data_IF_000467040366
#
_entry.id   IF_000467040366
#
_cell.length_a   1.000
_cell.length_b   1.000
_cell.length_c   1.000
_cell.angle_alpha   90.00
_cell.angle_beta   90.00
_cell.angle_gamma   90.00
#
_symmetry.space_group_name_H-M   'P 1'
#
loop_
_entity.id
_entity.type
_entity.pdbx_description
1 polymer ?
#
# COMPACT_ATOMS: atom_id res chain seq x y z
N UNK A 1 77.44 -26.32 14.16
CA UNK A 1 77.48 -26.37 12.35
C UNK A 1 76.35 -26.83 11.62
N UNK A 2 76.05 -28.24 12.71
CA UNK A 2 74.90 -29.20 12.46
C UNK A 2 73.39 -28.23 13.27
N UNK A 3 73.04 -27.78 14.22
CA UNK A 3 72.77 -27.12 14.54
C UNK A 3 71.76 -25.73 13.78
N UNK A 4 73.02 -25.08 13.68
CA UNK A 4 72.10 -24.20 13.09
C UNK A 4 71.44 -24.31 11.07
N UNK A 5 72.18 -25.58 10.64
CA UNK A 5 71.26 -25.58 9.49
C UNK A 5 69.98 -26.37 9.42
N UNK A 6 69.85 -26.57 11.18
CA UNK A 6 68.55 -27.16 11.25
C UNK A 6 67.43 -26.01 11.46
N UNK A 7 67.67 -24.87 12.17
CA UNK A 7 66.67 -23.58 12.53
C UNK A 7 66.31 -22.92 11.18
N UNK A 8 67.66 -22.90 10.33
CA UNK A 8 67.71 -22.17 9.25
C UNK A 8 66.74 -22.58 8.11
N UNK A 9 66.56 -24.50 8.07
CA UNK A 9 65.61 -24.89 7.27
C UNK A 9 63.91 -24.95 7.88
N UNK A 10 63.46 -25.10 9.45
CA UNK A 10 62.60 -24.38 10.16
C UNK A 10 62.03 -23.11 9.72
N UNK A 11 62.82 -21.82 9.91
CA UNK A 11 62.31 -20.48 9.54
C UNK A 11 62.66 -20.56 8.22
N UNK A 12 62.74 -21.07 7.11
CA UNK A 12 62.85 -21.21 5.14
C UNK A 12 61.42 -21.93 4.90
N UNK A 13 60.57 -23.01 5.97
CA UNK A 13 59.46 -23.43 5.47
C UNK A 13 58.22 -23.24 6.27
N UNK A 14 58.55 -21.98 7.42
CA UNK A 14 57.25 -21.02 7.63
C UNK A 14 57.32 -20.27 7.31
N UNK A 15 58.69 -19.33 6.28
CA UNK A 15 58.00 -18.27 5.07
C UNK A 15 57.68 -18.39 4.10
N UNK A 16 57.59 -20.38 3.66
CA UNK A 16 56.86 -20.59 2.31
C UNK A 16 55.59 -20.94 2.71
N UNK A 17 55.03 -21.03 3.92
CA UNK A 17 53.46 -21.37 4.11
C UNK A 17 52.89 -19.95 4.44
N UNK A 18 53.58 -19.17 4.71
CA UNK A 18 52.60 -17.51 5.02
C UNK A 18 52.86 -16.84 3.81
N UNK A 19 53.38 -17.47 2.97
CA UNK A 19 53.60 -16.67 0.94
C UNK A 19 52.60 -17.55 0.23
N UNK A 20 51.70 -18.38 0.47
CA UNK A 20 50.66 -19.03 -0.21
C UNK A 20 49.02 -19.32 0.07
N UNK A 21 49.01 -18.21 1.36
CA UNK A 21 47.66 -17.99 1.21
C UNK A 21 47.33 -16.40 0.98
N UNK A 22 48.54 -15.55 0.49
CA UNK A 22 48.04 -14.37 -0.61
C UNK A 22 48.07 -14.16 -2.04
N UNK A 23 47.42 -14.57 -2.59
CA UNK A 23 47.51 -14.26 -4.19
C UNK A 23 47.51 -15.83 -4.53
N UNK A 24 46.10 -15.72 -4.72
CA UNK A 24 45.24 -16.66 -6.01
C UNK A 24 43.99 -16.75 -5.53
N UNK A 25 42.96 -15.47 -5.98
CA UNK A 25 41.42 -14.78 -6.01
C UNK A 25 42.15 -14.74 -7.45
N UNK A 26 41.89 -15.60 -8.44
CA UNK A 26 41.30 -15.52 -9.57
C UNK A 26 40.50 -14.74 -9.43
N UNK A 27 40.27 -13.42 -9.33
CA UNK A 27 38.35 -12.66 -9.99
C UNK A 27 38.74 -13.03 -11.25
N UNK A 28 36.99 -13.31 -11.60
CA UNK A 28 36.99 -13.49 -12.64
C UNK A 28 36.91 -12.51 -13.18
N UNK A 29 38.11 -11.70 -14.31
CA UNK A 29 38.16 -11.32 -15.37
C UNK A 29 37.14 -11.32 -16.17
N UNK A 30 35.76 -11.00 -15.68
CA UNK A 30 35.15 -10.15 -16.30
C UNK A 30 35.03 -9.16 -16.74
N UNK A 31 35.59 -8.99 -18.34
CA UNK A 31 35.05 -7.41 -18.73
C UNK A 31 33.43 -7.93 -18.99
N UNK A 32 32.48 -7.55 -18.04
CA UNK A 32 31.15 -7.31 -17.79
C UNK A 32 31.15 -6.20 -18.54
N UNK A 33 30.30 -5.55 -19.48
CA UNK A 33 29.85 -4.65 -19.90
C UNK A 33 29.36 -3.46 -18.92
N UNK A 34 30.10 -3.01 -18.07
CA UNK A 34 29.01 -2.10 -17.51
C UNK A 34 28.18 -1.16 -17.61
N UNK A 35 27.09 -1.88 -18.14
CA UNK A 35 26.23 -1.34 -18.33
C UNK A 35 25.37 -1.51 -17.12
N UNK A 36 25.16 0.22 -16.60
CA UNK A 36 24.35 0.09 -15.54
C UNK A 36 22.86 -0.47 -15.65
N UNK A 37 22.46 -1.51 -14.12
CA UNK A 37 21.37 -2.09 -14.07
C UNK A 37 20.36 -1.62 -14.96
N UNK A 38 19.55 -1.58 -15.37
CA UNK A 38 17.71 -1.33 -16.02
C UNK A 38 16.88 -2.42 -15.31
N UNK A 39 15.71 -0.65 -15.24
CA UNK A 39 14.37 -1.03 -14.57
C UNK A 39 13.76 -0.60 -15.37
N UNK A 40 13.14 -1.45 -16.02
CA UNK A 40 11.81 -1.32 -16.55
C UNK A 40 10.19 -0.90 -15.48
N UNK A 41 9.51 -0.01 -16.08
CA UNK A 41 8.48 0.05 -15.55
C UNK A 41 7.43 0.22 -16.33
N UNK A 42 6.24 -0.35 -16.54
CA UNK A 42 4.61 -0.51 -16.84
C UNK A 42 4.05 0.95 -15.79
N UNK A 43 3.33 1.63 -16.32
CA UNK A 43 1.73 2.48 -15.67
C UNK A 43 0.76 2.53 -16.52
N UNK A 44 -0.42 2.06 -15.81
CA UNK A 44 -1.59 1.82 -16.48
C UNK A 44 -2.18 3.47 -17.17
N UNK A 45 -1.86 4.47 -16.14
CA UNK A 45 -2.28 6.19 -16.82
C UNK A 45 -0.71 6.88 -16.34
N UNK A 46 -1.26 7.97 -17.08
CA UNK A 46 0.20 8.80 -16.86
C UNK A 46 0.11 9.84 -15.55
N UNK A 47 1.14 11.05 -15.46
CA UNK A 47 1.11 11.97 -14.19
C UNK A 47 -0.33 12.58 -14.00
N UNK A 48 -1.26 12.32 -14.67
CA UNK A 48 -2.65 12.84 -14.36
C UNK A 48 -3.37 12.10 -13.47
N UNK A 49 -2.97 10.81 -13.44
CA UNK A 49 -3.81 10.15 -12.64
C UNK A 49 -2.97 10.59 -11.27
N UNK A 50 -3.46 10.83 -9.73
CA UNK A 50 -2.54 11.17 -8.50
C UNK A 50 -2.27 9.54 -8.20
N UNK A 51 -2.39 8.22 -8.78
CA UNK A 51 -2.16 7.24 -8.37
C UNK A 51 -0.72 6.38 -8.95
N UNK A 52 -1.12 6.61 -10.69
CA UNK A 52 0.11 6.53 -11.20
C UNK A 52 1.55 7.55 -10.93
N UNK A 53 0.85 9.07 -10.60
CA UNK A 53 1.79 9.68 -10.36
C UNK A 53 2.95 10.10 -8.86
N UNK A 54 2.54 8.95 -8.13
CA UNK A 54 3.03 8.41 -7.01
C UNK A 54 3.75 7.33 -7.60
N UNK A 55 3.12 6.40 -7.85
CA UNK A 55 4.59 5.33 -8.94
C UNK A 55 5.79 5.96 -8.99
N UNK A 56 5.32 6.70 -10.47
CA UNK A 56 6.09 7.50 -11.44
C UNK A 56 7.63 8.09 -10.08
N UNK A 57 6.73 8.97 -9.50
CA UNK A 57 7.62 9.71 -8.42
C UNK A 57 8.55 9.08 -7.83
N UNK A 58 8.23 7.40 -7.09
CA UNK A 58 8.56 6.85 -6.45
C UNK A 58 9.90 5.84 -7.39
N UNK A 59 9.53 5.66 -8.54
CA UNK A 59 10.26 5.19 -9.56
C UNK A 59 11.62 5.98 -9.85
N UNK A 60 11.50 7.56 -10.31
CA UNK A 60 12.22 8.24 -10.31
C UNK A 60 13.63 8.15 -9.21
N UNK A 61 13.03 8.88 -7.90
CA UNK A 61 13.37 8.15 -6.74
C UNK A 61 14.59 7.49 -6.67
N UNK A 62 13.41 5.74 -6.48
CA UNK A 62 14.53 4.91 -6.39
C UNK A 62 15.43 5.05 -7.55
N UNK A 63 15.61 5.36 -8.74
CA UNK A 63 16.51 4.88 -9.87
C UNK A 63 17.37 5.84 -9.54
N UNK A 64 17.24 6.99 -9.67
CA UNK A 64 18.29 7.55 -8.67
C UNK A 64 19.15 7.56 -7.50
N UNK A 65 18.26 6.96 -6.67
CA UNK A 65 19.21 6.59 -5.12
C UNK A 65 19.82 5.62 -5.23
N UNK A 66 19.29 4.52 -6.48
CA UNK A 66 20.45 3.34 -6.92
C UNK A 66 21.24 3.59 -7.75
N UNK A 67 21.26 4.48 -8.51
CA UNK A 67 22.17 4.34 -9.42
C UNK A 67 22.27 3.60 -10.83
N UNK A 68 20.48 3.33 -11.15
CA UNK A 68 19.91 2.42 -11.90
C UNK A 68 19.25 3.54 -13.35
N UNK A 69 19.23 2.52 -14.45
CA UNK A 69 18.73 3.43 -15.52
C UNK A 69 17.16 2.96 -15.97
N UNK A 70 16.41 4.20 -15.59
CA UNK A 70 14.72 3.80 -15.78
C UNK A 70 14.43 3.76 -17.50
N UNK A 71 13.35 2.86 -17.62
CA UNK A 71 12.62 2.65 -18.63
C UNK A 71 11.32 2.90 -17.92
N UNK A 72 10.58 3.57 -18.77
CA UNK A 72 9.14 3.51 -18.99
C UNK A 72 8.24 3.12 -19.89
N UNK A 73 6.80 2.94 -19.66
CA UNK A 73 5.88 2.75 -20.97
C UNK A 73 4.60 3.09 -19.30
N UNK A 74 3.94 4.28 -20.27
CA UNK A 74 2.63 4.73 -19.43
C UNK A 74 1.05 4.56 -20.57
N UNK A 75 -0.04 4.56 -19.93
CA UNK A 75 -1.32 4.38 -20.68
C UNK A 75 -1.31 3.07 -21.12
N UNK A 76 -0.58 2.06 -20.35
CA UNK A 76 -0.76 0.76 -20.52
C UNK A 76 -2.08 -0.07 -20.14
N UNK A 77 -2.87 -0.41 -20.84
CA UNK A 77 -4.37 -0.94 -20.31
C UNK A 77 -3.98 -2.11 -19.61
N UNK A 78 -4.90 -2.65 -19.31
CA UNK A 78 -4.78 -4.05 -18.57
C UNK A 78 -5.19 -5.19 -19.45
N UNK A 79 -4.41 -5.52 -20.08
CA UNK A 79 -4.75 -6.24 -21.29
C UNK A 79 -3.43 -6.71 -21.84
N UNK A 80 -3.33 -7.59 -23.33
CA UNK A 80 -2.22 -7.99 -23.52
C UNK A 80 -1.61 -7.09 -23.93
N UNK A 81 -1.88 -5.88 -24.16
CA UNK A 81 -0.75 -4.66 -24.06
C UNK A 81 0.21 -4.32 -23.06
N UNK A 82 -0.22 -5.04 -21.65
CA UNK A 82 1.01 -5.36 -20.35
C UNK A 82 2.25 -6.15 -20.95
N UNK A 83 1.77 -7.40 -21.21
CA UNK A 83 2.59 -8.32 -21.56
C UNK A 83 3.60 -8.12 -22.90
N UNK A 84 2.49 -7.24 -23.50
CA UNK A 84 3.71 -6.55 -24.68
C UNK A 84 4.54 -5.68 -24.08
N UNK A 85 4.53 -5.18 -23.49
CA UNK A 85 5.44 -3.51 -22.70
C UNK A 85 6.37 -4.44 -22.07
N UNK A 86 5.62 -5.50 -21.07
CA UNK A 86 6.59 -6.34 -20.47
C UNK A 86 7.99 -6.85 -21.43
N UNK A 87 7.13 -7.69 -22.22
CA UNK A 87 8.58 -8.32 -23.57
C UNK A 87 9.58 -7.09 -24.22
N UNK A 88 8.80 -6.05 -24.45
CA UNK A 88 9.62 -4.66 -25.30
C UNK A 88 10.60 -4.19 -24.02
N UNK A 89 10.10 -4.17 -22.69
CA UNK A 89 11.41 -3.96 -22.02
C UNK A 89 12.25 -4.78 -21.60
N UNK A 90 12.36 -6.26 -21.51
CA UNK A 90 13.08 -7.19 -22.17
C UNK A 90 13.70 -7.12 -22.98
N UNK A 91 13.58 -6.81 -24.20
CA UNK A 91 14.21 -6.81 -25.82
C UNK A 91 15.11 -5.64 -24.95
N UNK A 92 14.72 -4.33 -24.58
CA UNK A 92 15.39 -3.30 -24.29
C UNK A 92 16.52 -3.30 -23.16
N UNK A 93 16.80 -4.15 -22.60
CA UNK A 93 17.33 -5.31 -21.56
C UNK A 93 17.58 -4.67 -19.88
N UNK A 94 16.31 -4.58 -19.50
CA UNK A 94 15.49 -4.58 -18.34
C UNK A 94 16.14 -5.56 -17.29
N UNK A 95 16.38 -6.00 -16.69
CA UNK A 95 16.96 -6.84 -15.63
C UNK A 95 15.57 -6.87 -14.37
N UNK A 96 14.71 -6.03 -14.33
CA UNK A 96 13.69 -6.07 -13.28
C UNK A 96 12.59 -5.46 -13.97
N UNK A 97 10.98 -5.58 -14.06
CA UNK A 97 10.39 -5.11 -14.60
C UNK A 97 9.40 -4.94 -13.75
N UNK A 98 8.78 -3.53 -13.34
CA UNK A 98 7.58 -3.56 -12.20
C UNK A 98 6.26 -3.04 -13.70
N UNK A 99 5.11 -3.64 -12.54
CA UNK A 99 3.74 -2.99 -13.09
C UNK A 99 2.98 -2.45 -11.91
N UNK A 100 2.28 -1.56 -11.88
CA UNK A 100 1.64 -0.96 -10.88
C UNK A 100 -0.08 -1.03 -10.94
N UNK A 101 -0.70 -2.01 -11.74
CA UNK A 101 -1.78 -2.07 -11.89
C UNK A 101 -2.25 -2.99 -11.42
N UNK A 102 -3.28 -3.77 -10.58
CA UNK A 102 -3.69 -4.98 -10.54
C UNK A 102 -4.25 -5.95 -11.85
N UNK A 103 -4.87 -4.86 -12.79
CA UNK A 103 -5.13 -6.07 -13.63
C UNK A 103 -3.77 -6.37 -15.03
N UNK A 104 -2.69 -6.05 -14.50
CA UNK A 104 -2.11 -6.17 -14.95
C UNK A 104 -1.32 -7.62 -14.75
N UNK A 105 -1.46 -8.48 -13.38
CA UNK A 105 -1.10 -9.22 -12.56
C UNK A 105 -0.84 -10.76 -13.32
N UNK A 106 -1.67 -11.32 -14.53
CA UNK A 106 -1.73 -12.19 -15.29
C UNK A 106 -0.85 -12.07 -16.50
N UNK A 107 -0.96 -10.69 -17.11
CA UNK A 107 -0.01 -10.29 -18.12
C UNK A 107 1.56 -10.64 -17.52
N UNK A 108 1.82 -9.80 -16.13
CA UNK A 108 3.24 -10.37 -15.75
C UNK A 108 3.75 -11.41 -15.34
N UNK A 109 2.54 -12.49 -15.02
CA UNK A 109 2.89 -13.71 -14.90
C UNK A 109 3.43 -14.59 -15.95
N UNK A 110 2.23 -14.08 -17.08
CA UNK A 110 3.04 -14.50 -18.61
C UNK A 110 4.42 -14.33 -19.00
N UNK A 111 4.99 -13.03 -18.56
CA UNK A 111 6.01 -12.72 -19.15
C UNK A 111 7.23 -13.01 -18.01
N UNK A 112 7.08 -13.71 -16.75
CA UNK A 112 7.65 -14.00 -15.80
C UNK A 112 7.97 -15.44 -16.11
N UNK A 113 7.35 -16.34 -16.93
CA UNK A 113 7.51 -17.74 -17.18
C UNK A 113 8.22 -17.83 -18.75
N UNK A 114 7.77 -16.74 -19.53
CA UNK A 114 8.76 -16.81 -20.90
C UNK A 114 9.96 -16.29 -20.36
N UNK A 115 10.25 -15.32 -19.77
CA UNK A 115 11.72 -14.17 -19.52
C UNK A 115 12.11 -15.00 -18.09
N UNK A 116 12.49 -16.37 -18.06
CA UNK A 116 13.26 -16.61 -16.68
C UNK A 116 14.35 -15.81 -15.85
N UNK A 117 15.04 -15.17 -16.57
CA UNK A 117 16.26 -14.42 -16.46
C UNK A 117 15.65 -13.39 -15.96
N UNK A 118 14.76 -12.27 -16.19
CA UNK A 118 14.42 -11.08 -15.42
C UNK A 118 13.46 -11.18 -14.37
N UNK A 119 13.46 -10.52 -13.10
CA UNK A 119 12.49 -10.51 -12.16
C UNK A 119 11.10 -9.72 -12.58
N UNK A 120 10.32 -9.72 -12.13
CA UNK A 120 8.91 -9.16 -12.42
C UNK A 120 8.40 -8.83 -10.82
N UNK A 121 8.31 -7.35 -11.24
CA UNK A 121 7.77 -6.74 -9.52
C UNK A 121 6.04 -6.83 -10.19
N UNK A 122 4.96 -6.78 -9.04
CA UNK A 122 3.50 -6.28 -9.20
C UNK A 122 3.44 -5.28 -8.26
N UNK A 123 2.73 -4.33 -8.19
CA UNK A 123 2.22 -3.65 -7.34
C UNK A 123 0.34 -4.59 -7.05
N UNK A 124 -0.12 -4.51 -5.70
CA UNK A 124 -1.28 -5.05 -5.60
C UNK A 124 -1.75 -6.10 -5.72
N UNK A 125 -0.99 -7.16 -6.54
CA UNK A 125 -1.28 -8.38 -6.84
C UNK A 125 -1.56 -9.55 -5.41
N UNK A 126 -2.00 -11.13 -5.92
CA UNK A 126 -2.89 -11.83 -4.87
C UNK A 126 -2.06 -13.15 -5.41
N UNK A 127 -1.23 -13.71 -6.34
CA UNK A 127 -0.45 -14.55 -6.93
C UNK A 127 0.54 -14.76 -6.97
N UNK A 128 1.69 -14.31 -6.50
CA UNK A 128 2.83 -14.56 -6.63
C UNK A 128 3.06 -15.72 -5.25
N UNK A 129 2.42 -15.76 -4.29
CA UNK A 129 2.10 -16.67 -3.14
C UNK A 129 1.60 -18.03 -3.78
N UNK A 130 0.93 -18.09 -4.91
CA UNK A 130 0.35 -19.37 -5.10
C UNK A 130 0.85 -20.13 -6.33
N UNK A 131 1.47 -19.01 -7.39
CA UNK A 131 1.96 -19.34 -8.53
C UNK A 131 3.50 -19.94 -7.94
N UNK A 132 4.20 -19.34 -7.35
CA UNK A 132 5.58 -19.97 -6.82
C UNK A 132 6.72 -19.28 -7.77
N UNK A 133 6.76 -18.50 -8.80
CA UNK A 133 7.45 -18.67 -9.80
C UNK A 133 9.06 -17.40 -9.11
N UNK A 134 10.19 -17.90 -9.13
CA UNK A 134 11.16 -17.71 -8.67
C UNK A 134 11.16 -16.40 -8.93
N UNK A 135 11.02 -15.58 -9.98
CA UNK A 135 11.28 -14.71 -10.58
C UNK A 135 9.64 -13.66 -10.61
N UNK A 136 8.65 -13.87 -9.87
CA UNK A 136 7.25 -12.79 -9.58
C UNK A 136 7.80 -13.05 -8.49
N UNK A 137 6.75 -11.62 -8.23
CA UNK A 137 6.74 -10.67 -6.73
C UNK A 137 5.77 -9.70 -6.76
N UNK A 138 5.00 -9.87 -5.65
CA UNK A 138 3.94 -8.85 -4.94
C UNK A 138 4.35 -8.21 -4.13
N UNK A 139 3.96 -7.04 -4.21
CA UNK A 139 4.25 -5.57 -3.00
C UNK A 139 2.62 -4.90 -2.74
N UNK A 140 2.70 -4.64 -1.65
CA UNK A 140 1.70 -3.82 -1.22
C UNK A 140 2.38 -3.37 -0.08
N UNK A 141 1.34 -2.17 1.06
CA UNK A 141 1.86 -1.84 2.08
C UNK A 141 0.37 -1.76 3.11
N UNK A 142 0.95 -1.68 4.26
CA UNK A 142 -0.28 -1.15 5.40
C UNK A 142 -0.40 0.03 5.44
N UNK A 143 -1.03 0.32 3.65
CA UNK A 143 -2.03 1.43 4.14
C UNK A 143 -3.15 1.91 4.76
N UNK A 144 -4.02 0.29 5.54
CA UNK A 144 -4.87 0.66 6.33
C UNK A 144 -4.77 1.34 7.57
N UNK A 145 -3.29 1.49 7.62
CA UNK A 145 -2.58 2.20 9.10
C UNK A 145 -2.54 3.90 8.89
N UNK A 146 -2.22 4.07 7.89
CA UNK A 146 -2.02 5.35 7.42
C UNK A 146 -3.48 5.99 7.11
N UNK A 147 -4.88 4.70 6.71
CA UNK A 147 -6.07 5.50 6.58
C UNK A 147 -6.57 5.62 8.02
N UNK A 148 -6.60 4.64 9.15
CA UNK A 148 -6.28 4.80 10.66
C UNK A 148 -6.07 6.33 10.65
N UNK A 149 -4.75 6.51 10.73
CA UNK A 149 -4.41 7.91 10.82
C UNK A 149 -5.02 9.33 10.54
N UNK A 150 -4.98 9.30 8.92
CA UNK A 150 -6.18 9.96 8.57
C UNK A 150 -7.05 10.34 9.20
N UNK A 151 -8.35 9.08 9.44
CA UNK A 151 -9.29 8.99 10.67
C UNK A 151 -9.12 9.60 11.39
N UNK A 152 -8.15 9.39 11.98
CA UNK A 152 -7.82 10.18 13.28
C UNK A 152 -7.79 11.69 13.29
N UNK A 153 -7.00 12.24 12.30
CA UNK A 153 -7.32 13.69 11.87
C UNK A 153 -8.77 13.90 11.09
N UNK A 154 -9.30 13.03 10.73
CA UNK A 154 -11.02 13.64 10.81
C UNK A 154 -12.09 13.24 12.00
N UNK A 155 -11.41 12.49 12.75
CA UNK A 155 -11.89 12.54 14.07
C UNK A 155 -11.92 13.65 15.43
N UNK A 156 -10.58 14.31 14.95
CA UNK A 156 -10.53 15.64 15.67
C UNK A 156 -11.24 16.49 15.24
N UNK A 157 -11.13 16.77 13.57
CA UNK A 157 -12.22 17.80 13.45
C UNK A 157 -13.67 17.58 13.61
N UNK A 158 -13.90 16.62 13.83
CA UNK A 158 -15.19 16.43 13.69
C UNK A 158 -15.63 17.12 15.39
N UNK A 159 -14.43 16.49 16.22
CA UNK A 159 -14.93 16.85 17.41
C UNK A 159 -14.87 18.55 17.95
N UNK A 160 -13.97 18.81 17.00
CA UNK A 160 -13.33 20.54 16.92
C UNK A 160 -14.77 21.24 16.53
N UNK A 161 -15.83 20.74 15.35
CA UNK A 161 -16.79 20.99 14.99
C UNK A 161 -18.02 21.10 16.04
N UNK A 162 -17.95 20.03 16.59
CA UNK A 162 -18.88 19.51 17.72
C UNK A 162 -18.53 20.40 18.55
N UNK A 163 -17.44 21.03 19.27
CA UNK A 163 -16.97 21.49 20.53
C UNK A 163 -17.48 23.16 20.02
N UNK A 164 -17.63 23.35 18.82
CA UNK A 164 -17.77 24.66 17.95
C UNK A 164 -19.20 24.86 18.25
N UNK A 165 -20.00 24.11 17.89
CA UNK A 165 -21.78 24.19 18.15
C UNK A 165 -21.72 24.17 16.65
N UNK A 166 -20.85 24.16 15.58
CA UNK A 166 -21.30 23.85 14.16
C UNK A 166 -22.46 22.59 13.59
N UNK A 167 -21.78 21.51 14.22
CA UNK A 167 -22.75 19.79 14.36
C UNK A 167 -23.11 19.69 15.81
N UNK A 168 -23.64 18.56 15.93
CA UNK A 168 -23.70 18.00 16.54
C UNK A 168 -23.80 16.33 17.07
N UNK A 169 -23.59 16.07 18.03
CA UNK A 169 -23.18 14.90 18.07
C UNK A 169 -23.57 13.65 16.57
N UNK A 170 -25.18 13.67 16.60
CA UNK A 170 -26.21 12.67 15.63
C UNK A 170 -26.00 13.51 14.35
N UNK A 171 -24.87 14.93 14.52
CA UNK A 171 -24.81 15.23 12.81
C UNK A 171 -23.20 14.93 12.58
N UNK A 172 -22.57 14.25 13.12
CA UNK A 172 -21.20 13.61 12.77
C UNK A 172 -21.16 12.29 11.97
N UNK A 173 -21.95 12.65 10.67
CA UNK A 173 -21.68 11.47 9.82
C UNK A 173 -20.58 12.11 8.70
N UNK A 174 -19.52 11.23 8.26
CA UNK A 174 -18.37 11.15 6.96
C UNK A 174 -19.35 10.62 5.96
N UNK A 175 -18.41 10.98 5.09
CA UNK A 175 -18.82 10.36 3.58
C UNK A 175 -17.44 9.62 3.14
N UNK A 176 -17.81 8.35 2.02
CA UNK A 176 -16.68 8.38 1.71
C UNK A 176 -17.28 7.63 -0.22
N UNK A 177 -16.14 8.25 -0.89
CA UNK A 177 -16.39 7.59 -2.27
C UNK A 177 -15.40 6.73 -2.47
N UNK A 178 -15.32 5.49 -2.74
CA UNK A 178 -14.55 4.50 -3.26
C UNK A 178 -15.02 4.29 -4.86
N UNK A 179 -13.82 3.39 -5.19
CA UNK A 179 -13.80 3.17 -6.42
C UNK A 179 -14.55 1.77 -6.77
N UNK A 180 -14.33 0.50 -5.76
CA UNK A 180 -15.00 -0.77 -6.22
C UNK A 180 -15.08 -1.56 -4.78
N UNK A 181 -15.96 -2.41 -4.99
CA UNK A 181 -16.17 -3.32 -3.43
C UNK A 181 -14.92 -4.53 -3.53
N UNK A 182 -13.93 -3.73 -3.41
CA UNK A 182 -12.86 -4.80 -3.44
C UNK A 182 -12.33 -4.26 -1.82
N UNK A 183 -11.92 -5.57 -1.62
CA UNK A 183 -10.91 -5.65 -0.32
C UNK A 183 -10.23 -4.47 0.09
N UNK A 184 -9.21 -4.07 -0.70
CA UNK A 184 -8.30 -2.78 -0.70
C UNK A 184 -9.26 -1.09 -0.03
N UNK A 185 -10.66 -1.40 -0.84
CA UNK A 185 -11.28 -0.41 -0.83
C UNK A 185 -12.11 -0.63 0.33
N UNK A 186 -12.81 -1.48 1.08
CA UNK A 186 -13.16 -2.11 2.02
C UNK A 186 -12.50 -1.64 3.45
N UNK A 187 -10.91 -1.87 3.65
CA UNK A 187 -10.07 -2.30 4.22
C UNK A 187 -9.73 -0.94 4.74
N UNK A 188 -9.54 0.16 3.65
CA UNK A 188 -9.33 1.60 3.47
C UNK A 188 -10.32 2.16 4.31
N UNK A 189 -11.56 2.18 3.62
CA UNK A 189 -12.49 2.88 4.25
C UNK A 189 -12.79 2.78 5.86
N UNK A 190 -12.67 1.31 5.90
CA UNK A 190 -13.19 0.81 7.67
C UNK A 190 -12.15 1.22 8.69
N UNK A 191 -10.57 1.28 8.18
CA UNK A 191 -9.63 1.78 9.48
C UNK A 191 -9.72 3.49 8.86
N UNK A 192 -10.56 4.18 7.73
CA UNK A 192 -10.72 5.43 8.14
C UNK A 192 -11.36 6.12 9.05
N UNK A 193 -12.91 5.04 8.94
CA UNK A 193 -14.09 5.15 9.94
C UNK A 193 -13.26 4.57 11.30
N UNK A 194 -12.47 3.61 11.41
CA UNK A 194 -12.42 3.38 13.00
C UNK A 194 -11.03 3.95 13.69
N UNK A 195 -10.63 4.68 12.70
CA UNK A 195 -9.48 5.90 12.79
C UNK A 195 -10.04 7.27 13.67
N UNK A 196 -11.40 7.33 12.82
CA UNK A 196 -12.24 8.67 13.42
C UNK A 196 -13.26 8.53 14.82
N UNK A 197 -13.71 7.06 14.65
CA UNK A 197 -14.35 6.83 15.83
C UNK A 197 -13.64 6.91 17.07
N UNK A 198 -12.33 6.41 16.75
CA UNK A 198 -11.47 6.09 18.49
C UNK A 198 -11.35 7.65 18.64
N UNK A 199 -11.50 8.94 18.12
CA UNK A 199 -11.39 10.23 18.33
C UNK A 199 -12.91 10.96 18.92
N UNK A 200 -13.87 10.33 17.88
CA UNK A 200 -15.02 10.99 17.71
C UNK A 200 -16.17 9.50 18.04
N UNK A 201 -16.34 8.99 19.08
CA UNK A 201 -17.01 8.26 19.26
C UNK A 201 -19.14 7.77 18.62
N UNK A 202 -18.93 9.10 18.65
CA UNK A 202 -20.24 9.25 17.91
C UNK A 202 -20.85 9.28 16.51
N UNK A 203 -19.50 8.89 15.46
CA UNK A 203 -19.23 9.23 13.75
C UNK A 203 -19.83 7.98 13.46
N UNK A 204 -20.87 8.19 12.85
CA UNK A 204 -21.46 7.49 11.38
C UNK A 204 -20.54 7.65 9.95
N UNK A 205 -20.57 6.43 9.09
CA UNK A 205 -20.16 7.01 8.07
C UNK A 205 -21.53 6.16 6.84
N UNK A 206 -21.26 6.86 5.78
CA UNK A 206 -22.49 6.75 4.28
C UNK A 206 -20.83 6.51 3.12
N UNK A 207 -21.37 5.49 2.80
CA UNK A 207 -19.80 4.95 1.34
C UNK A 207 -20.94 4.87 0.21
N UNK A 208 -20.60 5.53 -0.91
CA UNK A 208 -21.14 5.06 -2.41
C UNK A 208 -19.73 4.87 -3.18
N UNK A 209 -20.41 3.86 -4.39
CA UNK A 209 -18.97 4.09 -5.02
C UNK A 209 -19.18 4.07 -6.71
N UNK A 210 -18.34 4.36 -7.49
CA UNK A 210 -18.22 4.78 -8.67
C UNK A 210 -17.88 3.79 -9.65
N UNK A 211 -17.58 2.25 -9.73
CA UNK A 211 -17.19 1.40 -10.55
C UNK A 211 -16.24 1.88 -11.57
N UNK A 212 -14.80 2.71 -11.24
CA UNK A 212 -13.91 3.45 -11.76
C UNK A 212 -13.37 3.58 -10.71
N UNK A 213 -11.46 3.40 -10.65
CA UNK A 213 -10.44 4.35 -10.43
C UNK A 213 -9.91 5.62 -10.61
N UNK A 214 -10.33 5.75 -11.34
CA UNK A 214 -10.44 6.94 -12.25
C UNK A 214 -11.75 7.42 -13.13
N UNK A 215 -12.64 8.73 -12.48
CA UNK A 215 -13.93 9.28 -12.85
C UNK A 215 -13.96 10.27 -12.21
N UNK A 216 -13.74 11.58 -12.69
CA UNK A 216 -13.40 12.81 -11.84
C UNK A 216 -15.30 13.61 -11.88
N UNK A 217 -16.00 12.84 -12.96
CA UNK A 217 -17.44 13.50 -13.02
C UNK A 217 -17.88 12.48 -11.80
N UNK A 218 -18.03 11.46 -11.88
CA UNK A 218 -19.09 10.33 -10.86
C UNK A 218 -18.47 10.15 -9.99
N UNK A 219 -16.63 10.47 -9.51
CA UNK A 219 -16.81 10.73 -8.03
C UNK A 219 -17.18 12.16 -7.27
N UNK A 220 -17.04 13.47 -8.27
CA UNK A 220 -17.64 14.44 -7.65
C UNK A 220 -19.12 14.41 -7.45
N UNK A 221 -19.67 13.64 -7.85
CA UNK A 221 -21.00 13.33 -7.99
C UNK A 221 -21.78 12.45 -6.81
N UNK A 222 -20.60 11.69 -6.54
CA UNK A 222 -20.47 10.71 -5.16
C UNK A 222 -20.46 11.99 -4.47
N UNK A 223 -19.25 12.50 -4.23
CA UNK A 223 -18.86 13.20 -2.89
C UNK A 223 -20.32 14.51 -3.13
N UNK A 224 -20.70 14.98 -3.81
CA UNK A 224 -21.93 16.18 -3.72
C UNK A 224 -23.44 15.40 -3.46
N UNK A 225 -23.17 13.86 -3.72
CA UNK A 225 -24.32 12.88 -2.90
C UNK A 225 -24.22 13.10 -1.45
N UNK A 226 -23.04 12.62 -1.05
CA UNK A 226 -22.77 12.59 0.19
C UNK A 226 -23.15 13.73 0.80
N UNK A 227 -22.46 14.45 0.57
CA UNK A 227 -22.97 16.13 1.47
C UNK A 227 -24.07 16.09 1.38
N UNK A 228 -24.83 16.09 0.11
CA UNK A 228 -26.43 16.59 0.49
C UNK A 228 -27.19 15.68 1.33
N UNK A 229 -26.58 14.72 1.46
CA UNK A 229 -27.05 13.60 2.64
C UNK A 229 -27.34 13.53 3.43
N UNK A 230 -25.76 14.77 3.98
CA UNK A 230 -25.52 15.44 5.22
C UNK A 230 -24.16 15.13 6.00
N UNK A 231 -23.43 14.23 4.84
CA UNK A 231 -22.14 14.14 5.47
C UNK A 231 -21.34 15.58 5.64
N UNK A 232 -20.57 15.70 6.92
CA UNK A 232 -20.11 16.94 7.18
C UNK A 232 -18.33 16.71 6.77
N UNK A 233 -17.87 16.06 6.60
CA UNK A 233 -16.13 15.23 5.82
C UNK A 233 -16.26 14.32 4.89
N UNK A 234 -15.99 14.46 4.00
CA UNK A 234 -15.35 13.58 3.39
C UNK A 234 -13.94 12.90 2.67
N UNK A 235 -14.17 11.71 2.65
CA UNK A 235 -12.60 11.03 2.15
C UNK A 235 -13.18 10.38 0.94
N UNK A 236 -12.35 9.44 0.44
CA UNK A 236 -12.26 9.32 -0.84
C UNK A 236 -10.96 7.77 -1.48
N UNK A 237 -11.22 7.03 -1.62
CA UNK A 237 -10.38 6.29 -2.50
C UNK A 237 -10.43 5.62 -4.13
N UNK A 238 -10.05 7.21 -4.67
CA UNK A 238 -10.57 7.51 -6.09
C UNK A 238 -8.72 8.64 -6.32
N UNK A 239 -9.13 8.26 -7.69
CA UNK A 239 -7.54 8.57 -7.92
C UNK A 239 -7.78 10.10 -8.86
N UNK A 240 -8.78 10.95 -8.58
CA UNK A 240 -8.84 12.03 -9.36
C UNK A 240 -9.01 13.62 -8.61
N UNK A 241 -9.66 14.21 -8.50
CA UNK A 241 -10.02 15.64 -8.61
C UNK A 241 -10.73 15.94 -7.75
N UNK A 242 -12.16 14.85 -8.34
CA UNK A 242 -13.56 15.33 -8.23
C UNK A 242 -14.21 15.70 -6.95
N UNK A 243 -13.70 14.76 -6.04
CA UNK A 243 -14.29 14.51 -4.62
C UNK A 243 -13.40 15.61 -3.66
N UNK A 244 -12.40 16.08 -3.83
CA UNK A 244 -12.11 17.17 -3.16
C UNK A 244 -12.53 18.51 -3.74
N UNK A 245 -12.47 18.61 -4.82
CA UNK A 245 -13.29 19.54 -5.58
C UNK A 245 -14.60 20.20 -5.51
N UNK A 246 -15.49 19.05 -4.74
CA UNK A 246 -16.55 18.94 -4.41
C UNK A 246 -17.00 19.55 -3.03
N UNK A 247 -15.98 19.24 -2.49
CA UNK A 247 -15.84 19.50 -0.89
C UNK A 247 -14.85 20.76 -0.81
N UNK A 248 -13.98 21.36 -1.51
CA UNK A 248 -13.81 22.51 -1.12
C UNK A 248 -15.13 23.84 -2.13
N UNK A 249 -15.52 23.72 -3.22
CA UNK A 249 -16.50 24.17 -3.35
C UNK A 249 -18.08 24.14 -1.90
N UNK A 250 -17.94 23.18 -1.56
CA UNK A 250 -19.14 23.12 -0.68
C UNK A 250 -18.72 23.92 1.19
N UNK A 251 -17.13 24.13 0.96
CA UNK A 251 -16.51 24.46 2.11
C UNK A 251 -16.88 23.11 3.35
N UNK A 252 -16.97 21.85 2.99
CA UNK A 252 -17.06 20.98 3.38
C UNK A 252 -15.32 20.07 3.69
N UNK A 253 -14.65 19.80 4.76
CA UNK A 253 -13.29 19.24 5.33
C UNK A 253 -13.04 18.50 4.22
N UNK A 254 -12.07 17.71 4.08
CA UNK A 254 -11.35 16.74 3.18
C UNK A 254 -10.24 16.02 3.54
N UNK A 255 -10.51 14.51 3.86
CA UNK A 255 -9.30 13.99 3.95
C UNK A 255 -9.07 13.21 2.33
N UNK A 256 -7.70 13.44 1.77
CA UNK A 256 -7.69 12.68 0.41
C UNK A 256 -6.86 11.09 0.38
N UNK A 257 -6.20 10.56 -0.56
CA UNK A 257 -5.97 9.86 -1.19
C UNK A 257 -4.58 9.91 -1.98
N UNK A 258 -3.69 8.92 -2.05
CA UNK A 258 -2.11 9.09 -2.96
C UNK A 258 -1.53 10.25 -3.10
N UNK A 259 -2.17 11.50 -2.48
CA UNK A 259 -1.00 12.71 -2.51
C UNK A 259 -2.09 13.79 -2.05
N UNK A 260 -1.39 14.87 -1.84
CA UNK A 260 -1.71 16.14 -1.46
C UNK A 260 -2.55 16.84 -2.28
N UNK A 261 -4.04 17.48 -1.88
CA UNK A 261 -4.58 18.22 -3.11
C UNK A 261 -4.94 19.48 -2.25
N UNK A 262 -3.68 20.20 -1.55
CA UNK A 262 -3.56 21.90 -0.73
C UNK A 262 -3.66 22.89 -1.69
N UNK A 263 -3.15 22.40 -2.74
CA UNK A 263 -2.77 23.42 -3.64
C UNK A 263 -4.40 23.65 -4.24
N UNK A 264 -5.18 22.76 -4.52
CA UNK A 264 -6.78 23.17 -4.80
C UNK A 264 -7.17 22.99 -4.09
N UNK A 265 -7.39 22.70 -3.05
CA UNK A 265 -8.18 22.55 -1.53
C UNK A 265 -7.91 23.17 -0.40
N UNK A 266 -7.10 24.44 -0.52
CA UNK A 266 -6.26 24.81 1.11
C UNK A 266 -7.28 25.29 2.19
N UNK A 267 -8.50 25.50 1.91
CA UNK A 267 -9.98 25.56 3.05
C UNK A 267 -10.33 24.40 3.46
N UNK A 268 -10.30 23.40 2.75
CA UNK A 268 -10.73 21.76 3.40
C UNK A 268 -9.93 20.77 3.03
N UNK A 269 -8.68 20.38 2.49
CA UNK A 269 -7.98 19.45 2.64
C UNK A 269 -7.35 19.88 3.87
N UNK A 270 -7.78 18.14 4.89
CA UNK A 270 -6.76 17.97 6.18
C UNK A 270 -5.46 17.12 6.25
N UNK A 271 -5.31 16.58 5.28
CA UNK A 271 -4.10 15.44 4.97
C UNK A 271 -4.51 14.56 4.38
N UNK A 272 -3.52 14.00 3.21
CA UNK A 272 -3.50 12.77 2.87
C UNK A 272 -2.75 11.79 3.13
N UNK A 273 -3.18 10.50 3.07
CA UNK A 273 -2.13 9.25 2.91
C UNK A 273 -1.86 8.44 2.04
N UNK A 274 -0.71 8.03 1.65
CA UNK A 274 -0.39 7.00 0.26
C UNK A 274 0.75 5.90 0.79
N UNK A 275 1.23 5.28 -0.09
CA UNK A 275 2.15 4.47 -0.21
C UNK A 275 3.22 4.97 -0.46
N UNK A 276 4.49 4.89 -0.40
CA UNK A 276 5.53 5.18 -0.76
C UNK A 276 6.04 3.95 -1.55
N UNK A 277 6.78 4.05 -2.73
CA UNK A 277 6.59 3.18 -3.64
C UNK A 277 8.37 2.82 -2.94
N UNK A 278 9.10 3.91 -2.72
CA UNK A 278 10.32 4.10 -3.19
C UNK A 278 11.56 3.10 -2.54
N UNK A 279 10.57 2.78 -1.33
CA UNK A 279 11.26 1.31 0.12
C UNK A 279 11.19 0.37 -0.63
N UNK A 280 10.36 0.09 -1.43
CA UNK A 280 10.15 -1.20 -1.82
C UNK A 280 10.93 -1.46 -3.42
N UNK A 281 10.78 -0.87 -4.41
CA UNK A 281 12.14 -0.67 -5.29
C UNK A 281 13.17 -0.26 -5.18
N UNK A 282 13.98 0.19 -4.26
CA UNK A 282 15.24 0.20 -3.35
C UNK A 282 15.51 -0.98 -2.97
N UNK A 283 14.51 -1.37 -2.06
CA UNK A 283 14.79 -3.23 -1.44
C UNK A 283 15.21 -4.17 -2.66
N UNK A 284 13.95 -4.08 -3.91
CA UNK A 284 13.97 -5.18 -4.70
C UNK A 284 15.55 -4.87 -6.02
N UNK A 285 15.59 -3.62 -6.06
CA UNK A 285 16.69 -3.49 -7.10
C UNK A 285 18.13 -4.20 -5.81
N UNK A 286 18.14 -3.60 -4.64
CA UNK A 286 18.98 -4.01 -3.98
C UNK A 286 19.66 -5.58 -3.53
N UNK A 287 18.05 -6.30 -3.55
CA UNK A 287 18.47 -7.80 -3.67
C UNK A 287 19.01 -8.27 -5.16
N UNK A 288 18.58 -7.85 -6.50
CA UNK A 288 18.85 -7.85 -7.66
C UNK A 288 20.58 -7.73 -7.82
N UNK A 289 20.77 -6.46 -7.28
CA UNK A 289 22.11 -6.48 -7.34
C UNK A 289 22.86 -7.26 -6.24
N UNK A 290 22.89 -7.62 -5.45
CA UNK A 290 23.39 -8.59 -4.75
C UNK A 290 23.32 -10.22 -4.78
N UNK A 291 22.65 -10.00 -5.58
CA UNK A 291 22.05 -11.72 -5.72
C UNK A 291 21.48 -12.44 -5.22
N UNK A 292 20.36 -11.92 -4.09
CA UNK A 292 19.57 -12.34 -3.10
C UNK A 292 18.51 -12.22 -3.28
N UNK A 293 17.65 -13.34 -2.71
CA UNK A 293 16.41 -13.35 -3.49
C UNK A 293 15.22 -12.45 -2.72
N UNK A 294 14.25 -12.39 -3.71
CA UNK A 294 13.07 -11.10 -3.48
C UNK A 294 11.98 -12.05 -2.49
N UNK A 295 11.12 -11.68 -1.45
CA UNK A 295 10.01 -12.98 -1.17
C UNK A 295 8.82 -12.64 -2.12
N UNK A 296 8.09 -13.39 -1.84
CA UNK A 296 7.10 -13.91 -3.16
C UNK A 296 5.85 -12.95 -2.68
N UNK A 297 5.65 -12.15 -1.32
CA UNK A 297 5.05 -10.97 -1.21
C UNK A 297 6.06 -10.45 -0.18
N UNK A 298 5.71 -8.99 -0.49
CA UNK A 298 6.40 -7.78 0.57
C UNK A 298 5.33 -6.63 0.79
N UNK A 299 5.24 -6.81 2.34
CA UNK A 299 4.27 -5.71 3.07
C UNK A 299 5.30 -4.80 3.16
N UNK A 300 4.89 -3.60 3.12
CA UNK A 300 5.42 -2.08 3.96
C UNK A 300 5.06 -1.70 4.82
N UNK A 301 5.56 -0.82 5.53
CA UNK A 301 4.51 -0.57 6.88
C UNK A 301 5.08 1.10 7.11
N UNK A 302 5.01 1.12 8.28
CA UNK A 302 5.06 2.85 8.93
C UNK A 302 6.67 2.97 8.97
N UNK A 303 7.77 1.64 9.55
CA UNK A 303 8.73 1.42 10.13
C UNK A 303 9.25 1.40 8.60
N UNK A 304 9.11 1.28 7.92
CA UNK A 304 9.42 1.02 6.07
C UNK A 304 9.41 2.59 5.90
N UNK A 305 9.03 3.15 6.30
CA UNK A 305 8.50 4.53 5.62
C UNK A 305 7.51 4.22 4.55
N UNK A 306 7.13 3.36 4.01
CA UNK A 306 6.09 2.71 2.91
C UNK A 306 4.87 3.07 3.27
N UNK A 307 4.22 3.66 4.28
CA UNK A 307 2.94 4.13 4.67
C UNK A 307 3.07 6.01 5.34
N UNK A 308 2.82 6.65 4.48
CA UNK A 308 2.98 8.39 5.00
C UNK A 308 2.00 9.30 4.83
N UNK A 309 1.98 10.04 5.46
CA UNK A 309 1.11 11.03 5.37
C UNK A 309 1.62 11.97 4.86
N UNK A 310 1.11 12.84 4.48
CA UNK A 310 1.23 14.12 4.03
C UNK A 310 1.32 15.16 5.47
N UNK A 311 2.42 16.34 4.81
CA UNK A 311 1.96 17.25 5.95
C UNK A 311 0.20 17.83 6.18
N UNK A 312 0.11 18.31 7.51
CA UNK A 312 -1.27 18.70 8.31
C UNK A 312 -1.21 20.11 7.57
N UNK A 313 -2.89 20.13 6.85
CA UNK A 313 -3.20 21.86 7.03
C UNK A 313 -3.45 22.07 7.52
N UNK A 314 -3.05 22.94 8.66
CA UNK A 314 -3.43 23.50 9.51
C UNK A 314 -4.31 24.80 9.53
N UNK A 315 -4.85 24.77 8.06
CA UNK A 315 -5.88 25.81 7.68
C UNK A 315 -7.46 25.14 7.91
N UNK A 316 -7.50 24.03 7.79
CA UNK A 316 -8.46 22.84 7.81
C UNK A 316 -8.73 22.10 9.17
N UNK A 317 -7.22 21.86 9.67
CA UNK A 317 -7.63 20.89 10.65
C UNK A 317 -7.44 21.46 11.79
N UNK A 318 -7.76 20.39 13.11
CA UNK A 318 -8.14 20.95 13.96
C UNK A 318 -7.09 21.14 15.25
N UNK A 319 -6.65 22.11 16.02
CA UNK A 319 -5.54 22.38 16.60
C UNK A 319 -5.36 20.78 17.74
N UNK A 320 -3.89 20.70 17.56
CA UNK A 320 -2.84 19.37 18.04
C UNK A 320 -3.32 17.92 17.22
N UNK A 321 -3.92 17.83 16.06
CA UNK A 321 -3.91 16.97 14.86
C UNK A 321 -2.54 16.50 14.79
N UNK A 322 -1.42 17.17 14.72
CA UNK A 322 0.06 16.46 14.43
C UNK A 322 0.57 15.44 15.21
N UNK A 323 -0.21 16.45 16.47
CA UNK A 323 0.55 15.70 17.76
C UNK A 323 -0.43 14.72 18.16
N UNK A 324 -1.53 14.77 17.75
CA UNK A 324 -2.55 13.45 17.78
C UNK A 324 -2.23 12.23 16.68
N UNK A 325 -1.75 12.75 15.84
CA UNK A 325 -1.23 11.25 14.71
C UNK A 325 -0.38 10.82 15.10
N UNK A 326 0.86 12.09 15.76
CA UNK A 326 2.05 11.30 16.08
C UNK A 326 2.23 10.57 17.09
N UNK A 327 1.58 10.69 18.00
CA UNK A 327 1.08 9.66 19.56
C UNK A 327 0.30 8.27 18.64
N UNK A 328 -0.22 8.33 18.19
CA UNK A 328 -1.07 7.08 17.27
C UNK A 328 -0.12 6.10 16.40
N UNK A 329 0.40 6.93 15.61
CA UNK A 329 1.22 6.47 15.10
C UNK A 329 2.43 5.28 15.87
N UNK A 330 3.03 5.97 17.12
CA UNK A 330 3.79 5.83 17.80
C UNK A 330 2.88 4.48 18.59
N UNK A 331 1.92 4.26 18.68
CA UNK A 331 1.26 3.14 19.46
C UNK A 331 1.21 1.90 18.14
N UNK A 332 0.69 2.26 17.05
CA UNK A 332 0.76 1.55 16.05
C UNK A 332 2.40 0.65 15.88
N UNK A 333 3.50 1.42 15.43
CA UNK A 333 4.71 1.45 15.16
C UNK A 333 4.98 0.01 16.62
N UNK A 334 4.15 0.61 17.87
CA UNK A 334 5.05 -0.46 19.06
C UNK A 334 3.93 -1.81 19.02
N UNK A 335 3.06 -1.92 18.12
CA UNK A 335 1.87 -3.00 18.39
C UNK A 335 1.12 -2.80 19.56
N UNK A 336 1.15 -1.84 20.14
CA UNK A 336 -0.13 -1.39 21.11
C UNK A 336 -1.75 -1.33 20.98
N UNK A 337 -1.63 -0.50 19.22
CA UNK A 337 -2.72 -0.61 18.70
C UNK A 337 -2.33 -1.75 17.73
N UNK A 338 -3.58 -1.74 17.39
CA UNK A 338 -4.11 -2.84 16.04
C UNK A 338 -5.00 -2.16 15.65
N UNK A 339 -5.15 -1.74 13.87
CA UNK A 339 -6.34 -1.17 13.43
C UNK A 339 -7.60 -1.44 13.85
N UNK A 340 -7.73 -3.41 13.28
CA UNK A 340 -8.32 -4.34 13.24
C UNK A 340 -8.84 -4.92 14.71
N UNK A 341 -8.40 -4.27 15.37
CA UNK A 341 -9.21 -5.17 16.99
C UNK A 341 -10.21 -4.88 17.44
N UNK A 342 -10.69 -6.44 17.63
CA UNK A 342 -12.12 -6.65 17.21
C UNK A 342 -13.38 -6.78 18.61
N UNK A 343 -12.29 -5.92 19.86
CA UNK A 343 -12.86 -4.94 20.54
C UNK A 343 -13.84 -3.43 20.07
N UNK A 344 -13.23 -3.49 18.98
CA UNK A 344 -13.79 -1.68 18.64
C UNK A 344 -14.78 -1.77 17.86
N UNK A 345 -15.06 -2.57 17.44
CA UNK A 345 -16.29 -3.01 16.11
C UNK A 345 -17.28 -3.97 16.36
N UNK A 346 -18.73 -3.71 16.34
CA UNK A 346 -19.07 -5.03 15.87
C UNK A 346 -19.52 -5.32 14.53
N UNK A 347 -19.68 -6.12 14.45
CA UNK A 347 -20.03 -7.10 13.12
C UNK A 347 -21.41 -7.97 12.86
N UNK A 348 -22.97 -7.47 11.75
CA UNK A 348 -23.82 -8.04 11.52
C UNK A 348 -23.27 -9.24 10.95
N UNK A 349 -24.05 -10.52 11.32
CA UNK A 349 -23.82 -11.79 10.28
C UNK A 349 -25.28 -12.18 10.07
N UNK A 350 -25.29 -12.56 8.97
CA UNK A 350 -26.86 -12.95 7.78
C UNK A 350 -26.61 -14.06 7.27
N UNK A 351 -27.57 -14.23 6.58
CA UNK A 351 -27.50 -15.42 5.22
C UNK A 351 -26.45 -14.78 3.91
N UNK A 352 -26.53 -13.80 3.73
CA UNK A 352 -25.80 -12.67 2.89
C UNK A 352 -24.59 -12.08 3.07
N UNK A 353 -24.51 -11.40 4.32
CA UNK A 353 -23.97 -10.57 4.81
C UNK A 353 -22.81 -11.14 5.71
N UNK A 354 -21.18 -11.10 5.82
CA UNK A 354 -20.47 -11.69 6.40
C UNK A 354 -20.50 -13.19 6.63
N UNK A 355 -20.77 -13.17 5.55
CA UNK A 355 -21.12 -15.42 6.09
C UNK A 355 -20.11 -15.94 6.25
N UNK A 356 -18.62 -15.44 6.39
CA UNK A 356 -16.94 -16.13 6.87
C UNK A 356 -16.80 -15.52 7.97
N UNK A 357 -17.55 -14.74 8.85
CA UNK A 357 -17.65 -14.19 10.61
C UNK A 357 -18.14 -15.18 11.34
N UNK A 358 -17.74 -14.89 12.44
CA UNK A 358 -17.91 -15.79 13.96
C UNK A 358 -17.82 -14.73 14.66
N UNK A 359 -19.33 -13.76 15.47
CA UNK A 359 -19.26 -13.07 16.36
C UNK A 359 -19.74 -13.40 17.72
N UNK A 360 -19.06 -12.81 19.00
CA UNK A 360 -19.40 -13.39 20.15
C UNK A 360 -20.90 -12.87 20.77
N UNK A 361 -21.37 -12.49 21.77
CA UNK A 361 -22.80 -12.52 22.04
C UNK A 361 -23.19 -10.86 21.90
N UNK A 362 -22.18 -9.89 21.85
CA UNK A 362 -21.76 -8.77 21.50
C UNK A 362 -22.25 -8.28 20.56
N UNK A 363 -21.26 -8.87 19.25
CA UNK A 363 -21.34 -8.92 18.03
C UNK A 363 -19.87 -8.92 17.60
N UNK A 364 -19.29 -8.86 18.59
CA UNK A 364 -17.79 -8.26 18.03
C UNK A 364 -17.01 -10.15 17.49
N UNK A 365 -16.03 -9.70 16.46
CA UNK A 365 -15.73 -10.42 15.51
C UNK A 365 -14.47 -11.29 16.56
N UNK A 366 -14.67 -12.88 16.55
CA UNK A 366 -13.82 -13.96 17.07
C UNK A 366 -13.18 -14.54 15.78
N UNK A 367 -13.55 -15.08 14.94
CA UNK A 367 -13.03 -15.84 13.43
C UNK A 367 -13.69 -15.00 12.69
N UNK A 368 -12.86 -15.22 11.44
CA UNK A 368 -13.03 -14.74 9.94
C UNK A 368 -11.99 -15.71 9.03
N UNK A 369 -12.84 -16.38 8.05
CA UNK A 369 -11.93 -17.17 7.17
C UNK A 369 -11.83 -16.18 6.04
N UNK A 370 -10.92 -15.49 5.39
CA UNK A 370 -10.84 -14.52 4.23
C UNK A 370 -10.05 -15.91 3.09
N UNK A 371 -10.36 -15.25 2.05
CA UNK A 371 -9.50 -15.77 0.61
C UNK A 371 -8.41 -15.29 0.54
N UNK A 372 -7.34 -15.82 0.91
CA UNK A 372 -6.19 -15.11 0.48
C UNK A 372 -4.96 -15.83 -0.40
N UNK A 373 -6.04 -17.26 -0.73
CA UNK A 373 -5.28 -17.42 -2.15
C UNK A 373 -5.85 -16.79 -3.51
N UNK A 374 -6.90 -16.76 -3.66
CA UNK A 374 -7.95 -15.53 -4.54
C UNK A 374 -8.34 -16.25 -5.82
N UNK A 375 -8.81 -17.78 -5.44
CA UNK A 375 -9.19 -18.80 -6.68
C UNK A 375 -10.40 -18.08 -7.16
N UNK A 376 -10.01 -19.06 -8.54
CA UNK A 376 -11.33 -18.45 -9.45
C UNK A 376 -12.98 -18.97 -8.49
N UNK A 377 -13.19 -19.38 -7.49
CA UNK A 377 -14.14 -19.70 -7.02
C UNK A 377 -14.35 -18.72 -5.91
N UNK A 378 -13.27 -17.95 -5.14
CA UNK A 378 -13.44 -17.23 -4.16
C UNK A 378 -13.57 -17.49 -3.09
N UNK A 379 -12.46 -18.83 -2.34
CA UNK A 379 -13.20 -20.16 -1.29
C UNK A 379 -12.11 -19.58 -0.26
N UNK A 380 -13.23 -19.56 1.39
CA UNK A 380 -12.47 -18.95 2.32
C UNK A 380 -11.01 -20.47 2.62
N UNK A 381 -9.86 -19.77 2.84
CA UNK A 381 -9.03 -20.73 3.04
C UNK A 381 -7.91 -20.06 3.82
N UNK A 382 -8.59 -18.89 5.08
CA UNK A 382 -7.33 -18.23 5.76
C UNK A 382 -7.83 -17.87 6.94
N UNK A 383 -7.51 -18.45 8.28
CA UNK A 383 -8.15 -17.41 9.33
C UNK A 383 -7.37 -16.87 9.27
N UNK A 384 -7.95 -15.51 9.33
CA UNK A 384 -7.37 -14.22 9.20
C UNK A 384 -7.61 -13.69 11.32
N UNK A 385 -8.16 -13.61 11.63
CA UNK A 385 -8.62 -13.27 13.20
C UNK A 385 -7.76 -14.07 13.84
N UNK A 386 -6.45 -13.96 14.61
CA UNK A 386 -5.88 -14.22 15.84
C UNK A 386 -5.80 -12.83 17.16
N UNK A 387 -5.42 -13.62 17.90
CA UNK A 387 -4.73 -12.60 19.41
C UNK A 387 -5.46 -11.56 19.85
N UNK A 388 -6.70 -11.41 19.28
CA UNK A 388 -8.00 -10.08 19.38
C UNK A 388 -8.07 -9.38 18.33
N UNK A 389 -7.20 -9.72 17.11
CA UNK A 389 -7.45 -8.51 16.13
C UNK A 389 -7.31 -9.44 14.78
N UNK A 390 -7.86 -8.38 13.94
CA UNK A 390 -7.90 -9.15 12.21
C UNK A 390 -6.13 -8.88 11.71
N UNK A 391 -5.42 -10.06 11.23
CA UNK A 391 -4.04 -9.81 10.62
C UNK A 391 -4.48 -9.42 9.36
N UNK A 392 -4.70 -8.15 9.06
CA UNK A 392 -4.63 -7.91 7.32
C UNK A 392 -3.27 -7.50 6.54
N UNK A 393 -2.72 -8.38 5.67
CA UNK A 393 -1.67 -8.19 4.78
C UNK A 393 -0.43 -8.91 5.44
N UNK A 394 -0.79 -9.87 6.13
CA UNK A 394 0.02 -10.85 6.70
C UNK A 394 -0.08 -12.08 6.25
N UNK A 395 -0.64 -12.74 5.23
CA UNK A 395 -0.70 -13.65 4.85
C UNK A 395 -0.36 -14.10 3.72
N UNK A 396 -0.20 -12.47 2.92
CA UNK A 396 0.02 -11.66 1.50
C UNK A 396 -0.07 -10.60 1.73
N UNK A 397 0.46 -9.89 0.74
CA UNK A 397 0.79 -8.75 0.61
C UNK A 397 -0.42 -7.69 0.41
N UNK A 398 -1.35 -7.99 -0.52
CA UNK A 398 -2.41 -7.41 -1.11
C UNK A 398 -3.85 -7.38 -0.15
N UNK A 399 -4.12 -6.60 0.20
CA UNK A 399 -5.85 -6.40 1.68
C UNK A 399 -6.63 -7.71 1.19
N UNK A 400 -7.21 -8.64 2.04
CA UNK A 400 -8.58 -9.08 2.42
C UNK A 400 -8.97 -8.98 3.07
N UNK A 401 -9.49 -7.75 4.20
CA UNK A 401 -10.37 -7.67 5.02
C UNK A 401 -11.46 -7.13 4.04
N UNK A 402 -12.36 -7.58 3.71
CA UNK A 402 -13.53 -7.49 3.17
C UNK A 402 -15.11 -7.41 3.91
N UNK A 403 -14.92 -7.45 5.54
CA UNK A 403 -15.59 -7.84 6.57
C UNK A 403 -16.88 -5.70 6.68
N UNK A 404 -17.98 -5.67 6.56
CA UNK A 404 -18.73 -4.97 6.88
C UNK A 404 -19.01 -4.54 7.99
N UNK A 405 -18.54 -4.08 8.53
CA UNK A 405 -18.60 -3.58 9.86
C UNK A 405 -19.64 -2.93 9.85
N UNK A 406 -20.29 -2.45 11.61
CA UNK A 406 -21.49 -1.47 12.18
C UNK A 406 -21.44 -0.33 12.40
N UNK A 407 -21.79 1.25 11.45
CA UNK A 407 -21.59 1.58 11.89
C UNK A 407 -21.05 2.43 10.34
N UNK A 408 -21.17 1.75 9.28
CA UNK A 408 -21.11 2.18 7.91
C UNK A 408 -21.86 1.90 7.43
N UNK A 409 -22.68 2.48 6.40
CA UNK A 409 -23.79 2.24 5.68
C UNK A 409 -23.48 2.88 4.14
N UNK A 410 -23.57 1.53 3.72
CA UNK A 410 -22.87 1.42 2.22
C UNK A 410 -24.70 1.69 1.09
N UNK A 411 -24.22 2.66 0.47
CA UNK A 411 -25.52 3.10 -0.36
C UNK A 411 -25.81 2.62 -1.23
N UNK A 412 -24.74 1.87 -1.79
CA UNK A 412 -24.62 0.89 -3.27
C UNK A 412 -23.47 -0.02 -3.33
N UNK A 413 -23.54 -0.97 -4.02
CA UNK A 413 -22.86 -2.38 -4.09
C UNK A 413 -22.58 -2.79 -5.21
N UNK A 414 -23.11 -2.80 -6.15
CA UNK A 414 -23.09 -3.52 -7.54
C UNK A 414 -22.07 -3.37 -8.13
N UNK A 415 -20.73 -3.19 -7.82
CA UNK A 415 -19.07 -2.66 -7.94
C UNK A 415 -17.64 -3.53 -8.11
#
# INVERSE_FOLDING_TARGET
MKLAKKIMAIVLSALLVAACFAGCSAAPEGEGDNSAMKVGFIFLHDENSTYDKNFITAAEEACEAMGVEMLSRTNINEDDACYTAAAELVDEGCDIIFADSFGHEDYMIQAATDFPDVQFLHATGTKAHTENLSNFHNAFASIYEGRYLAGVAAGMKLNEMIAAGEITEDQAKMGYVGAYTYAEVISGYTSFYLGAKSVCPSVTMEVTFTGSWYDETAEKEGAEKLINDGCVLISQHADSMGAPTACENAGVPNVSYNGSTISACPNTFIVSSRIDWAPYLEYAIQCVMDGTEIGYDWTGTLDTGSVVLTDVNTAAAAEGTQEKIDEVKAELEAGTLHVFDTSTFTVTVTEDKNVNATVDENGHLTSYMADVDTDAAYTPDTEAVADGYFHESEYRSAPYFDIQIDGIDLLDTAF
#
